data_IF_219847389368
#
_entry.id   IF_219847389368
#
_cell.length_a   1.000
_cell.length_b   1.000
_cell.length_c   1.000
_cell.angle_alpha   90.00
_cell.angle_beta   90.00
_cell.angle_gamma   90.00
#
_symmetry.space_group_name_H-M   'P 1'
#
loop_
_entity.id
_entity.type
_entity.pdbx_description
1 polymer ?
#
# COMPACT_ATOMS: atom_id res chain seq x y z
N UNK A 1 31.56 -33.49 73.62
CA UNK A 1 32.49 -33.90 72.52
C UNK A 1 31.37 -34.40 71.39
N UNK A 2 31.41 -33.29 70.01
CA UNK A 2 29.99 -33.65 69.14
C UNK A 2 28.85 -32.58 69.09
N UNK A 3 28.67 -31.33 68.56
CA UNK A 3 28.65 -30.99 67.60
C UNK A 3 27.28 -30.26 66.91
N UNK A 4 27.02 -29.13 67.37
CA UNK A 4 26.04 -28.77 66.94
C UNK A 4 25.61 -28.59 65.26
N UNK A 5 23.93 -28.27 65.35
CA UNK A 5 23.83 -27.77 63.32
C UNK A 5 22.31 -27.39 63.80
N UNK A 6 22.43 -26.28 62.93
CA UNK A 6 21.42 -25.41 63.06
C UNK A 6 20.74 -25.51 61.78
N UNK A 7 19.36 -26.56 61.26
CA UNK A 7 19.11 -26.54 60.08
C UNK A 7 17.89 -25.22 59.80
N UNK A 8 18.12 -23.98 59.34
CA UNK A 8 18.36 -23.95 57.86
C UNK A 8 16.75 -23.87 57.51
N UNK A 9 15.98 -22.68 57.53
CA UNK A 9 15.78 -21.63 56.66
C UNK A 9 15.84 -21.90 55.28
N UNK A 10 15.21 -21.74 54.56
CA UNK A 10 15.45 -21.81 53.30
C UNK A 10 14.03 -21.88 52.19
N UNK A 11 12.95 -21.31 52.42
CA UNK A 11 11.31 -20.88 51.42
C UNK A 11 11.43 -19.87 51.59
N UNK A 12 11.91 -19.01 50.31
CA UNK A 12 11.58 -17.86 49.88
C UNK A 12 12.08 -17.15 48.84
N UNK A 13 12.43 -17.91 47.78
CA UNK A 13 13.25 -17.43 46.60
C UNK A 13 12.98 -17.98 45.27
N UNK A 14 11.83 -18.97 45.38
CA UNK A 14 11.75 -19.27 44.20
C UNK A 14 10.48 -19.09 42.95
N UNK A 15 9.65 -17.67 43.60
CA UNK A 15 8.63 -16.98 42.60
C UNK A 15 8.45 -15.37 42.17
N UNK A 16 10.00 -15.12 41.98
CA UNK A 16 10.26 -13.91 41.43
C UNK A 16 10.58 -13.92 39.63
N UNK A 17 10.78 -14.86 39.37
CA UNK A 17 11.35 -14.86 37.77
C UNK A 17 10.58 -15.36 36.48
N UNK A 18 8.82 -15.94 37.00
CA UNK A 18 8.37 -15.85 35.91
C UNK A 18 6.92 -14.62 35.17
N UNK A 19 7.50 -13.62 35.35
CA UNK A 19 6.20 -12.19 35.13
C UNK A 19 6.73 -11.93 34.08
N UNK A 20 7.69 -11.58 33.49
CA UNK A 20 8.52 -11.06 32.41
C UNK A 20 8.19 -11.47 30.83
N UNK A 21 7.36 -12.70 30.69
CA UNK A 21 7.26 -13.04 29.00
C UNK A 21 5.58 -13.05 28.11
N UNK A 22 5.15 -12.04 29.37
CA UNK A 22 4.11 -11.38 28.08
C UNK A 22 3.62 -10.15 28.19
N UNK A 23 4.01 -9.51 27.10
CA UNK A 23 4.09 -8.22 26.28
C UNK A 23 4.43 -7.69 25.03
N UNK A 24 4.80 -8.65 23.96
CA UNK A 24 5.00 -8.17 23.44
C UNK A 24 4.51 -6.74 22.49
N UNK A 25 4.72 -5.11 22.57
CA UNK A 25 3.67 -4.40 21.86
C UNK A 25 3.02 -4.54 20.36
N UNK A 26 1.91 -4.65 20.47
CA UNK A 26 1.13 -5.10 18.75
C UNK A 26 1.55 -3.51 18.43
N UNK A 27 2.31 -3.22 17.80
CA UNK A 27 2.79 -2.24 16.92
C UNK A 27 1.21 -1.97 16.10
N UNK A 28 0.61 -0.77 16.50
CA UNK A 28 -0.45 -0.23 15.84
C UNK A 28 -0.29 -0.51 14.21
N UNK A 29 -1.16 -1.55 13.52
CA UNK A 29 -1.09 -2.03 12.21
C UNK A 29 -2.25 -0.73 11.37
N UNK A 30 -1.24 -0.01 10.64
CA UNK A 30 -2.19 1.37 10.28
C UNK A 30 -2.79 0.42 8.77
N UNK A 31 -4.45 0.97 8.98
CA UNK A 31 -5.34 0.32 8.10
C UNK A 31 -4.61 0.86 6.69
N UNK A 32 -4.81 0.90 5.45
CA UNK A 32 -5.06 0.97 4.09
C UNK A 32 -5.81 2.02 3.99
N UNK A 33 -4.47 3.10 3.22
CA UNK A 33 -5.53 4.23 2.85
C UNK A 33 -6.37 3.69 1.38
N UNK A 34 -6.99 4.15 1.42
CA UNK A 34 -8.13 4.45 0.00
C UNK A 34 -7.38 5.45 -0.89
N UNK A 35 -6.79 5.19 -2.19
CA UNK A 35 -6.11 5.89 -3.36
C UNK A 35 -6.85 6.03 -4.40
N UNK A 36 -7.37 7.11 -5.10
CA UNK A 36 -7.47 6.89 -6.28
C UNK A 36 -6.27 7.35 -7.24
N UNK A 37 -6.18 6.70 -8.52
CA UNK A 37 -5.06 6.92 -9.54
C UNK A 37 -5.55 6.75 -11.05
N UNK A 38 -4.83 7.80 -11.59
CA UNK A 38 -4.67 7.62 -13.26
C UNK A 38 -3.51 7.25 -13.60
N UNK A 39 -3.04 6.06 -14.52
CA UNK A 39 -2.20 5.26 -15.03
C UNK A 39 -1.20 6.25 -16.10
N UNK A 40 -0.69 7.20 -15.87
CA UNK A 40 -0.24 8.55 -16.77
C UNK A 40 0.76 7.79 -17.98
N UNK A 41 1.26 6.77 -17.27
CA UNK A 41 2.98 5.81 -18.65
C UNK A 41 2.49 4.85 -18.30
N UNK A 42 2.71 3.91 -20.00
CA UNK A 42 2.83 2.65 -20.48
C UNK A 42 3.62 1.84 -19.11
N UNK A 43 2.52 1.02 -18.60
CA UNK A 43 3.73 0.02 -17.50
C UNK A 43 4.65 -1.02 -18.26
N UNK A 44 5.75 -0.46 -18.31
CA UNK A 44 7.29 -1.36 -18.82
C UNK A 44 7.12 -2.29 -17.87
N UNK A 45 7.36 -2.33 -16.63
CA UNK A 45 7.27 -3.33 -15.54
C UNK A 45 6.12 -2.92 -14.70
N UNK A 46 5.65 -4.65 -14.41
CA UNK A 46 4.64 -4.40 -14.10
C UNK A 46 4.82 -4.54 -12.25
N UNK A 47 5.74 -4.34 -11.45
CA UNK A 47 5.88 -4.39 -10.89
C UNK A 47 6.15 -3.04 -9.86
N UNK A 48 6.39 -1.82 -11.02
CA UNK A 48 6.64 -0.39 -10.87
C UNK A 48 5.67 0.38 -11.65
N UNK A 49 4.48 0.87 -11.27
CA UNK A 49 3.49 1.56 -12.18
C UNK A 49 3.49 2.89 -11.80
N UNK A 50 4.64 3.87 -12.77
CA UNK A 50 4.14 5.35 -12.52
C UNK A 50 2.64 5.48 -12.69
N UNK A 51 1.70 6.69 -12.04
CA UNK A 51 0.47 6.90 -11.73
C UNK A 51 0.58 8.18 -11.28
N UNK A 52 -0.70 8.89 -11.71
CA UNK A 52 -1.10 10.65 -10.82
C UNK A 52 -2.28 9.81 -9.53
N UNK A 53 -1.52 10.18 -8.47
CA UNK A 53 -2.34 9.37 -7.20
C UNK A 53 -2.70 10.92 -6.81
N UNK A 54 -3.99 10.46 -6.03
CA UNK A 54 -5.25 11.12 -4.98
C UNK A 54 -5.20 10.75 -3.73
N UNK A 55 -5.33 11.16 -2.81
CA UNK A 55 -5.93 10.40 -1.39
C UNK A 55 -7.16 11.19 -1.13
N UNK A 56 -7.81 12.05 -1.80
CA UNK A 56 -8.36 13.16 -1.69
C UNK A 56 -8.06 14.38 -1.95
N UNK A 57 -6.74 14.38 -1.32
CA UNK A 57 -5.80 16.19 -1.61
C UNK A 57 -5.67 16.32 -3.49
N UNK A 58 -4.76 17.08 -3.07
CA UNK A 58 -3.76 17.28 -4.14
C UNK A 58 -3.53 15.62 -5.10
N UNK A 59 -3.28 15.83 -6.43
CA UNK A 59 -2.68 14.94 -7.05
C UNK A 59 -1.26 14.80 -7.43
N UNK A 60 -0.48 13.86 -7.31
CA UNK A 60 0.72 13.86 -6.72
C UNK A 60 1.35 12.85 -7.82
N UNK A 61 2.51 12.69 -8.84
CA UNK A 61 3.15 11.33 -9.74
C UNK A 61 4.11 10.59 -8.46
N UNK A 62 3.37 9.09 -8.93
CA UNK A 62 3.77 8.46 -7.59
C UNK A 62 4.17 6.58 -8.29
N UNK A 63 4.72 6.25 -7.92
CA UNK A 63 5.25 4.72 -7.69
C UNK A 63 4.07 4.15 -7.45
N UNK A 64 3.64 2.75 -7.93
CA UNK A 64 2.41 2.40 -7.18
C UNK A 64 3.17 0.28 -7.40
N UNK A 65 3.16 0.21 -6.21
CA UNK A 65 4.13 -0.93 -5.99
C UNK A 65 3.35 -2.55 -5.63
N UNK A 66 2.91 -3.08 -6.24
CA UNK A 66 1.21 -4.27 -5.89
C UNK A 66 2.22 -5.38 -5.36
N UNK A 67 1.46 -5.35 -4.35
CA UNK A 67 1.39 -6.67 -3.73
C UNK A 67 1.50 -8.59 -4.43
N UNK A 68 2.16 -9.20 -3.88
CA UNK A 68 2.13 -10.42 -4.46
C UNK A 68 0.50 -10.89 -4.92
N UNK A 69 -0.46 -10.98 -4.31
CA UNK A 69 -1.67 -10.74 -4.32
C UNK A 69 -2.52 -10.03 -6.06
N UNK A 70 -1.55 -8.75 -5.92
CA UNK A 70 -2.11 -7.71 -7.08
C UNK A 70 -1.84 -7.94 -8.17
N UNK A 71 0.01 -8.57 -7.89
CA UNK A 71 0.35 -9.06 -9.31
C UNK A 71 -0.57 -10.20 -9.52
N UNK A 72 -0.82 -10.77 -9.32
CA UNK A 72 -1.81 -12.00 -10.09
C UNK A 72 -3.43 -11.48 -10.62
N UNK A 73 -3.59 -10.55 -10.46
CA UNK A 73 -4.68 -9.91 -10.28
C UNK A 73 -4.85 -9.43 -12.13
N UNK A 74 -5.57 -9.84 -12.80
CA UNK A 74 -6.20 -9.61 -14.04
C UNK A 74 -6.55 -8.04 -14.46
N UNK A 75 -6.95 -7.39 -13.19
CA UNK A 75 -6.95 -5.81 -13.76
C UNK A 75 -5.10 -5.06 -13.48
N UNK A 76 -4.44 -5.18 -12.93
CA UNK A 76 -3.20 -5.15 -13.00
C UNK A 76 -2.08 -5.85 -14.14
N UNK A 77 -2.48 -7.11 -14.25
CA UNK A 77 -2.12 -7.85 -15.57
C UNK A 77 -2.93 -7.43 -17.00
N UNK A 78 -3.82 -6.40 -16.91
CA UNK A 78 -4.03 -5.97 -18.05
C UNK A 78 -4.05 -4.02 -17.61
N UNK A 79 -2.97 -3.65 -17.05
CA UNK A 79 -3.21 -2.35 -16.82
C UNK A 79 -2.54 -1.16 -17.85
N UNK A 80 -3.02 -0.22 -18.58
CA UNK A 80 -2.78 0.28 -19.88
C UNK A 80 -2.82 2.09 -19.18
N UNK A 81 -2.51 2.58 -20.42
CA UNK A 81 -2.22 4.16 -20.00
C UNK A 81 -4.07 4.45 -19.89
N UNK A 82 -4.06 5.43 -19.21
CA UNK A 82 -5.30 6.51 -18.65
C UNK A 82 -6.21 5.38 -18.28
N UNK A 83 -5.87 4.07 -17.77
CA UNK A 83 -6.83 3.68 -16.49
C UNK A 83 -7.24 4.40 -15.36
N UNK A 84 -8.01 4.10 -15.06
CA UNK A 84 -8.49 4.93 -13.72
C UNK A 84 -8.96 4.38 -12.64
N UNK A 85 -8.26 3.94 -11.12
CA UNK A 85 -8.07 3.08 -10.59
C UNK A 85 -8.33 3.53 -8.97
N UNK A 86 -9.47 2.80 -8.70
CA UNK A 86 -9.24 2.84 -7.14
C UNK A 86 -8.28 1.82 -6.63
N UNK A 87 -7.37 2.41 -5.47
CA UNK A 87 -6.83 1.35 -4.82
C UNK A 87 -6.66 1.73 -3.30
N UNK A 88 -6.43 0.44 -2.61
CA UNK A 88 -5.90 0.24 -1.33
C UNK A 88 -4.55 -0.24 -0.77
N UNK A 89 -4.05 0.74 0.22
CA UNK A 89 -2.90 1.16 -0.05
C UNK A 89 -1.98 1.43 1.21
N UNK A 90 -0.44 1.11 1.54
CA UNK A 90 0.14 2.10 2.60
C UNK A 90 1.52 2.90 1.97
N UNK A 91 1.38 3.96 2.27
CA UNK A 91 2.48 5.30 1.75
C UNK A 91 3.90 4.92 2.43
N UNK A 92 4.68 4.49 1.52
CA UNK A 92 5.87 3.95 1.90
C UNK A 92 7.14 5.30 1.09
N UNK A 93 8.42 5.44 1.36
CA UNK A 93 9.44 6.00 1.20
C UNK A 93 9.48 5.85 -0.22
N UNK A 94 9.78 4.65 -1.28
CA UNK A 94 9.26 4.60 -2.77
C UNK A 94 7.89 5.15 -3.32
N UNK A 95 6.97 5.05 -2.95
CA UNK A 95 5.88 5.25 -3.39
C UNK A 95 4.31 4.49 -2.65
N UNK A 96 3.36 4.06 -3.13
CA UNK A 96 2.70 3.59 -2.74
C UNK A 96 2.69 1.67 -2.72
N UNK A 97 2.44 0.81 -1.64
CA UNK A 97 2.31 -0.75 -1.64
C UNK A 97 1.27 -0.54 -1.56
N UNK A 98 0.27 -1.19 -3.11
CA UNK A 98 -1.18 -1.57 -3.50
C UNK A 98 -0.94 -3.23 -2.73
N UNK A 99 -2.62 -2.77 -1.70
CA UNK A 99 -3.01 -4.52 -1.61
C UNK A 99 -4.58 -4.64 -2.50
N UNK A 100 -5.08 -4.15 -2.94
CA UNK A 100 -6.43 -3.99 -3.60
C UNK A 100 -6.20 -3.07 -5.16
N UNK A 101 -6.72 -3.06 -5.93
CA UNK A 101 -6.63 -2.48 -6.97
C UNK A 101 -8.31 -2.90 -7.56
N UNK A 102 -9.60 -2.10 -7.95
CA UNK A 102 -10.43 -1.68 -8.77
C UNK A 102 -10.53 -1.05 -9.66
N UNK A 103 -11.07 -0.96 -10.85
CA UNK A 103 -10.91 0.09 -12.08
C UNK A 103 -12.26 0.91 -11.81
N UNK A 104 -12.46 2.12 -12.34
CA UNK A 104 -13.43 3.16 -12.38
C UNK A 104 -13.30 3.77 -13.09
N UNK A 105 -14.28 4.61 -14.14
CA UNK A 105 -14.59 5.08 -14.85
C UNK A 105 -14.41 6.60 -14.35
N UNK A 106 -13.76 7.35 -15.20
CA UNK A 106 -12.67 8.64 -15.39
C UNK A 106 -13.65 9.69 -14.53
N UNK A 107 -15.56 9.94 -14.64
CA UNK A 107 -15.84 10.35 -13.97
C UNK A 107 -16.28 10.35 -12.19
N UNK A 108 -15.71 9.32 -11.91
CA UNK A 108 -16.09 8.11 -10.46
C UNK A 108 -14.42 9.19 -9.73
N UNK A 109 -14.06 9.18 -10.66
CA UNK A 109 -12.42 9.86 -9.62
C UNK A 109 -12.83 11.24 -8.78
N UNK A 110 -11.98 11.63 -8.07
CA UNK A 110 -11.93 12.75 -7.37
C UNK A 110 -11.30 13.84 -8.47
N UNK A 111 -11.74 15.36 -8.27
CA UNK A 111 -11.98 16.79 -9.07
C UNK A 111 -10.08 16.12 -9.49
N UNK A 112 -9.74 16.28 -8.93
CA UNK A 112 -8.42 16.82 -8.60
C UNK A 112 -7.75 16.04 -10.29
N UNK A 113 -8.41 13.74 -10.32
CA UNK A 113 -7.83 13.67 -11.46
C UNK A 113 -8.74 13.49 -12.44
N UNK A 114 -9.98 14.08 -12.46
CA UNK A 114 -10.99 13.82 -13.68
C UNK A 114 -10.17 14.13 -15.15
N UNK A 115 -9.93 15.85 -15.18
CA UNK A 115 -8.93 16.39 -15.61
C UNK A 115 -8.02 15.34 -16.84
N UNK A 116 -7.21 15.20 -15.59
CA UNK A 116 -6.04 13.95 -15.98
C UNK A 116 -6.20 13.19 -16.57
N UNK A 117 -7.09 12.30 -16.38
CA UNK A 117 -8.13 11.13 -17.12
C UNK A 117 -8.23 11.40 -18.37
N UNK A 118 -9.17 12.56 -18.42
CA UNK A 118 -9.48 13.10 -19.97
C UNK A 118 -8.98 13.77 -20.67
N UNK A 119 -7.50 14.87 -20.29
CA UNK A 119 -6.42 14.76 -20.83
C UNK A 119 -5.73 13.45 -20.99
N UNK A 120 -5.94 12.52 -20.81
CA UNK A 120 -4.67 11.20 -21.16
C UNK A 120 -5.48 10.76 -22.05
N UNK A 121 -6.61 10.67 -22.06
CA UNK A 121 -7.32 9.61 -23.03
C UNK A 121 -7.66 10.93 -24.26
N UNK A 122 -7.58 12.17 -24.88
CA UNK A 122 -7.44 12.92 -25.75
C UNK A 122 -6.52 12.76 -26.65
N UNK A 123 -5.44 12.83 -25.97
CA UNK A 123 -3.85 12.39 -26.16
C UNK A 123 -3.78 11.11 -26.85
N UNK A 124 -4.40 10.02 -25.63
CA UNK A 124 -4.35 8.68 -26.56
C UNK A 124 -5.39 8.45 -27.69
N UNK A 125 -6.42 9.30 -28.13
CA UNK A 125 -6.89 9.43 -29.02
C UNK A 125 -6.43 9.75 -30.47
N UNK A 126 -5.89 10.66 -30.02
CA UNK A 126 -4.77 11.65 -31.08
C UNK A 126 -4.09 10.93 -31.49
N UNK A 127 -3.03 9.68 -30.89
CA UNK A 127 -2.29 8.74 -31.21
C UNK A 127 -2.73 7.67 -32.12
N UNK A 128 -3.95 7.43 -31.89
CA UNK A 128 -4.54 6.47 -33.05
C UNK A 128 -5.22 7.23 -34.04
N UNK A 129 -5.71 8.15 -34.01
CA UNK A 129 -6.54 8.68 -35.13
C UNK A 129 -6.01 10.40 -34.72
N UNK A 130 -4.86 10.33 -35.59
CA UNK A 130 -4.41 11.80 -35.93
C UNK A 130 -5.23 12.78 -36.93
N UNK A 131 -5.38 13.91 -35.95
CA UNK A 131 -5.91 14.82 -37.06
C UNK A 131 -5.43 15.09 -38.08
N UNK A 132 -6.10 14.47 -39.54
CA UNK A 132 -6.23 15.05 -40.38
C UNK A 132 -6.70 16.18 -40.86
N UNK A 133 -5.81 17.21 -41.41
CA UNK A 133 -6.46 18.36 -41.72
C UNK A 133 -7.30 18.13 -42.83
#
# INVERSE_FOLDING_TARGET
MRIATRATRWVGFAAGVIALLAGSPALPQQDPTVLFAVVTKAPKDRSRVTAQVSDGGPSAEVVLIPSESVVENLIWKKLEVCHSLRLEGWKNQEGYRIVAVKVLDAGMLPMTLQSIAGDCLIKRALEYAPLVD
#
